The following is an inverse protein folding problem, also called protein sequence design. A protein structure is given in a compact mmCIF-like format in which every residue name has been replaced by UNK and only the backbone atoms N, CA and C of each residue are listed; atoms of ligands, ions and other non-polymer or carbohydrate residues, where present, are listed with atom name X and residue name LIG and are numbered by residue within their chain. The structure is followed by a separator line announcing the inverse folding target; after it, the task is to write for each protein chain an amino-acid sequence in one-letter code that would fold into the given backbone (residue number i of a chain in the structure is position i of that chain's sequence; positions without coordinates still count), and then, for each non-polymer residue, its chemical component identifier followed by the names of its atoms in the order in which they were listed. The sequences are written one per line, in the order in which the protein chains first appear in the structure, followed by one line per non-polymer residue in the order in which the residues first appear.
data_IF_960659297409
#
_entry.id   IF_960659297409
#
_cell.length_a   1.000
_cell.length_b   1.000
_cell.length_c   1.000
_cell.angle_alpha   90.00
_cell.angle_beta   90.00
_cell.angle_gamma   90.00
#
_symmetry.space_group_name_H-M   'P 1'
#
loop_
_entity.id
_entity.type
_entity.pdbx_description
1 polymer ?
#
# COMPACT_ATOMS: atom_id res chain seq x y z
N UNK A 1 17.92 8.38 11.32
CA UNK A 1 16.62 8.18 12.12
C UNK A 1 15.54 8.82 11.34
N UNK A 2 14.67 7.83 11.35
CA UNK A 2 13.15 8.30 10.80
C UNK A 2 11.76 8.10 12.01
N UNK A 3 11.17 8.94 12.13
CA UNK A 3 9.85 9.19 13.21
C UNK A 3 8.76 9.64 12.03
N UNK A 4 7.09 8.98 12.78
CA UNK A 4 6.20 8.97 12.00
C UNK A 4 5.18 8.89 12.87
N UNK A 5 4.56 10.05 12.69
CA UNK A 5 3.33 10.25 13.71
C UNK A 5 2.03 10.91 13.40
N UNK A 6 0.76 9.92 13.51
CA UNK A 6 -0.49 10.77 12.87
C UNK A 6 -0.60 12.33 14.04
N UNK A 7 0.01 12.36 15.09
CA UNK A 7 -0.38 13.58 15.82
C UNK A 7 0.82 14.35 16.47
N UNK A 8 1.11 14.96 15.80
CA UNK A 8 2.38 16.14 15.94
C UNK A 8 2.42 16.88 16.94
N UNK A 9 1.28 17.46 17.22
CA UNK A 9 1.27 17.92 18.45
C UNK A 9 1.24 16.82 19.96
N UNK A 10 1.35 15.72 19.47
CA UNK A 10 1.62 15.23 21.31
C UNK A 10 3.41 15.29 21.40
N UNK A 11 4.25 15.30 20.21
CA UNK A 11 5.51 15.37 20.16
C UNK A 11 6.25 16.54 21.29
N UNK A 12 4.82 17.76 20.81
CA UNK A 12 5.00 19.29 21.47
C UNK A 12 4.77 19.04 23.02
N UNK A 13 4.23 18.00 23.58
CA UNK A 13 3.41 18.05 25.17
C UNK A 13 4.42 17.02 25.63
N UNK A 14 5.58 17.09 25.03
CA UNK A 14 6.58 16.30 25.95
C UNK A 14 7.75 17.27 26.14
N UNK A 15 8.59 16.71 27.21
CA UNK A 15 10.02 17.98 27.70
C UNK A 15 10.90 17.65 26.46
N UNK A 16 10.67 16.90 25.90
CA UNK A 16 11.64 16.53 24.87
C UNK A 16 11.27 17.25 23.00
N UNK A 17 10.26 18.14 23.13
CA UNK A 17 9.90 18.98 21.91
C UNK A 17 11.06 19.40 21.35
N UNK A 18 11.41 20.45 22.12
CA UNK A 18 12.72 21.17 21.49
C UNK A 18 13.55 20.12 20.81
N UNK A 19 14.21 19.41 21.14
CA UNK A 19 15.21 18.33 20.74
C UNK A 19 14.30 17.41 19.41
N UNK A 20 13.31 17.48 19.50
CA UNK A 20 12.62 16.48 18.17
C UNK A 20 12.45 16.91 17.28
N UNK A 21 11.86 18.60 17.56
CA UNK A 21 11.82 19.57 16.13
C UNK A 21 13.72 19.81 16.28
N UNK A 22 14.49 20.04 16.63
CA UNK A 22 15.55 20.72 15.98
C UNK A 22 16.75 19.16 15.27
N UNK A 23 15.90 17.95 15.11
CA UNK A 23 16.48 16.66 15.06
C UNK A 23 15.55 16.14 13.56
N UNK A 24 14.71 16.89 13.29
CA UNK A 24 13.73 16.89 12.14
C UNK A 24 14.39 17.92 10.99
N UNK A 25 15.91 17.63 10.50
CA UNK A 25 15.94 18.25 9.32
C UNK A 25 15.14 18.57 8.07
N UNK A 26 14.33 17.17 7.73
CA UNK A 26 13.69 17.05 7.06
C UNK A 26 12.12 16.49 6.70
N UNK A 27 11.13 17.55 7.12
CA UNK A 27 9.77 16.89 7.52
C UNK A 27 9.16 16.88 6.23
N UNK A 28 8.00 15.78 6.16
CA UNK A 28 7.38 15.36 5.43
C UNK A 28 6.24 14.91 5.45
N UNK A 29 5.10 16.69 5.57
CA UNK A 29 3.55 16.79 6.28
C UNK A 29 2.73 15.98 4.99
N UNK A 30 2.02 15.23 5.36
CA UNK A 30 0.54 14.61 4.65
C UNK A 30 -0.47 15.27 4.68
N UNK A 31 -1.12 14.92 4.52
CA UNK A 31 -2.77 15.70 4.61
C UNK A 31 -3.00 15.59 5.84
N UNK A 32 -3.27 17.11 6.55
CA UNK A 32 -3.67 16.88 7.47
C UNK A 32 -4.98 17.84 7.34
N UNK A 33 -6.50 17.40 7.42
CA UNK A 33 -7.60 18.19 7.47
C UNK A 33 -7.95 18.64 8.93
N UNK A 34 -7.29 18.34 9.90
CA UNK A 34 -7.39 18.61 11.53
C UNK A 34 -6.11 19.59 11.98
N UNK A 35 -5.38 20.09 11.35
CA UNK A 35 -3.83 20.40 11.48
C UNK A 35 -4.27 21.76 12.45
N UNK A 36 -3.84 22.09 13.18
CA UNK A 36 -3.73 23.44 14.14
C UNK A 36 -2.88 24.48 13.80
N UNK A 37 -2.85 25.43 13.37
CA UNK A 37 -2.20 26.92 13.21
C UNK A 37 -1.36 27.05 13.80
N UNK A 38 -1.21 27.15 15.42
CA UNK A 38 -0.70 27.32 16.32
C UNK A 38 0.04 26.12 16.40
N UNK A 39 -0.49 24.52 16.48
CA UNK A 39 0.60 24.18 16.93
C UNK A 39 1.91 23.50 15.76
N UNK A 40 1.41 23.45 14.13
CA UNK A 40 2.16 23.49 13.31
C UNK A 40 2.81 24.81 13.25
N UNK A 41 3.07 25.93 13.34
CA UNK A 41 3.32 26.70 13.47
C UNK A 41 4.81 26.45 14.51
N UNK A 42 4.88 25.68 15.13
CA UNK A 42 5.86 25.27 16.20
C UNK A 42 7.10 24.57 16.01
N UNK A 43 6.57 23.80 14.51
CA UNK A 43 7.54 22.97 13.57
C UNK A 43 7.93 23.71 12.36
N UNK A 44 7.61 25.48 11.85
CA UNK A 44 8.14 26.27 10.97
C UNK A 44 7.08 26.13 9.63
N UNK A 45 5.90 24.92 10.13
CA UNK A 45 4.94 25.27 9.52
C UNK A 45 4.07 26.34 9.55
N UNK A 46 4.04 27.34 8.58
CA UNK A 46 3.00 28.53 8.11
C UNK A 46 2.54 28.79 7.14
N UNK A 47 1.64 30.25 6.70
CA UNK A 47 1.50 30.80 5.63
C UNK A 47 0.81 29.90 4.76
N UNK A 48 0.99 29.99 3.57
CA UNK A 48 1.05 28.90 2.49
C UNK A 48 1.40 27.80 2.49
N UNK A 49 2.52 26.90 3.42
CA UNK A 49 2.66 25.66 3.53
C UNK A 49 1.52 24.95 4.77
N UNK A 50 1.56 25.74 5.70
CA UNK A 50 0.28 25.47 6.41
C UNK A 50 -1.35 25.35 5.55
N UNK A 51 -1.44 26.13 4.84
CA UNK A 51 -2.86 25.81 3.80
C UNK A 51 -2.06 24.77 2.72
N UNK A 52 -1.25 24.77 2.45
CA UNK A 52 -0.99 23.55 1.51
C UNK A 52 -1.22 22.28 1.82
N UNK A 53 -0.65 21.87 3.34
CA UNK A 53 -0.84 20.87 3.83
C UNK A 53 -2.31 20.43 4.63
N UNK A 54 -3.66 21.46 4.59
CA UNK A 54 -4.66 21.41 5.03
C UNK A 54 -5.59 21.38 3.63
N UNK A 55 -5.53 21.73 2.58
CA UNK A 55 -5.65 21.61 1.42
C UNK A 55 -5.68 20.23 0.57
N UNK A 56 -4.23 19.58 0.76
CA UNK A 56 -3.72 17.98 0.50
C UNK A 56 -5.32 17.45 0.75
N UNK A 57 -6.00 16.42 -0.14
CA UNK A 57 -6.80 15.28 -0.07
C UNK A 57 -5.84 13.69 0.99
N UNK A 58 -6.66 13.43 1.35
CA UNK A 58 -6.53 12.37 2.70
C UNK A 58 -5.58 10.81 1.49
N UNK A 59 -6.52 11.23 0.52
CA UNK A 59 -6.16 9.76 -0.67
C UNK A 59 -5.07 10.61 -1.87
N UNK A 60 -4.79 11.78 -1.64
CA UNK A 60 -4.19 12.22 -2.37
C UNK A 60 -2.77 11.54 -3.41
N UNK A 61 -2.10 10.88 -1.98
CA UNK A 61 -0.32 10.80 -2.16
C UNK A 61 0.40 11.61 -2.33
N UNK A 62 -0.18 13.20 -1.87
CA UNK A 62 0.76 14.50 -2.25
C UNK A 62 1.10 14.57 -0.77
N UNK A 63 2.21 15.31 -0.72
CA UNK A 63 3.47 15.70 0.61
C UNK A 63 3.57 17.16 0.39
N UNK A 64 4.26 17.78 1.63
CA UNK A 64 5.04 18.65 1.48
C UNK A 64 6.34 18.25 2.15
N UNK A 65 7.49 18.46 1.45
CA UNK A 65 8.68 18.27 2.10
C UNK A 65 9.35 19.79 2.06
N UNK A 66 10.03 19.90 2.80
CA UNK A 66 11.02 21.04 3.60
C UNK A 66 12.56 20.15 3.48
N UNK A 67 13.53 21.24 3.43
CA UNK A 67 14.90 21.15 3.37
C UNK A 67 15.49 22.18 3.33
N UNK A 68 15.83 22.64 4.84
CA UNK A 68 16.70 23.90 4.85
C UNK A 68 15.52 25.36 4.49
N UNK A 69 15.70 26.05 3.59
CA UNK A 69 15.27 27.21 2.80
C UNK A 69 14.36 27.03 1.63
N UNK A 70 14.06 25.45 1.47
CA UNK A 70 13.51 24.99 -0.02
C UNK A 70 11.97 24.53 0.68
N UNK A 71 10.85 24.56 0.41
CA UNK A 71 9.63 24.06 0.35
C UNK A 71 9.32 23.61 -1.04
N UNK A 72 8.79 22.34 -0.93
CA UNK A 72 8.05 21.62 -2.44
C UNK A 72 7.31 20.62 -2.13
N UNK A 73 5.83 20.84 -2.98
CA UNK A 73 4.83 20.01 -2.76
C UNK A 73 5.16 19.15 -3.46
N UNK A 74 4.97 17.51 -3.35
CA UNK A 74 5.27 16.42 -4.36
C UNK A 74 3.72 15.98 -4.17
N UNK A 75 3.80 14.25 -5.22
CA UNK A 75 3.25 13.50 -5.60
C UNK A 75 3.92 12.39 -5.35
N UNK A 76 3.72 11.20 -4.84
CA UNK A 76 4.27 9.76 -4.77
C UNK A 76 3.15 9.19 -5.48
N UNK A 77 3.57 8.53 -6.76
CA UNK A 77 3.63 7.82 -7.54
C UNK A 77 3.82 6.33 -7.30
N UNK A 78 2.50 5.42 -7.49
CA UNK A 78 2.99 3.99 -6.77
C UNK A 78 2.53 3.57 -7.95
N UNK A 79 2.80 3.53 -9.46
CA UNK A 79 2.12 3.11 -10.38
C UNK A 79 3.02 1.78 -10.42
N UNK A 80 3.17 0.92 -11.75
CA UNK A 80 3.41 0.10 -12.56
C UNK A 80 3.84 -0.90 -11.31
N UNK A 81 5.23 -1.44 -11.24
CA UNK A 81 5.39 -2.63 -10.15
C UNK A 81 5.13 -2.48 -9.46
N UNK A 82 5.42 -1.00 -8.31
CA UNK A 82 5.03 -0.78 -6.89
C UNK A 82 3.62 -0.90 -6.62
N UNK A 83 2.40 -1.17 -7.61
CA UNK A 83 1.08 -1.26 -7.18
C UNK A 83 0.94 -3.06 -6.85
N UNK A 84 2.05 -3.48 -6.90
CA UNK A 84 1.99 -5.20 -6.92
C UNK A 84 2.18 -5.18 -5.07
N UNK A 85 3.19 -4.36 -4.86
CA UNK A 85 3.52 -4.72 -3.19
C UNK A 85 2.89 -3.95 -2.59
N UNK A 86 1.39 -3.13 -2.80
CA UNK A 86 0.47 -2.71 -2.01
C UNK A 86 -0.22 -3.47 -0.84
N UNK A 87 -0.27 -3.97 -1.43
CA UNK A 87 -1.32 -4.96 -0.10
C UNK A 87 -0.29 -5.32 0.95
N UNK A 88 1.08 -5.61 0.91
CA UNK A 88 1.71 -5.98 1.63
C UNK A 88 1.93 -4.64 2.57
N UNK A 89 1.61 -3.54 2.40
CA UNK A 89 2.62 -2.20 2.84
C UNK A 89 1.03 -1.83 3.36
N UNK A 90 0.19 -1.76 3.29
CA UNK A 90 -1.32 -1.16 3.72
C UNK A 90 -2.31 -2.32 3.80
N UNK A 91 -2.35 -2.63 4.72
CA UNK A 91 -2.93 -3.97 5.76
C UNK A 91 -4.15 -2.87 5.61
N UNK A 92 -5.28 -4.31 5.45
CA UNK A 92 -7.04 -3.59 5.53
C UNK A 92 -7.67 -4.79 5.53
N UNK A 93 -8.43 -5.30 6.35
CA UNK A 93 -9.28 -6.58 6.96
C UNK A 93 -9.41 -7.63 5.61
N UNK A 94 -9.84 -7.15 4.89
CA UNK A 94 -9.54 -7.60 3.85
C UNK A 94 -8.31 -8.23 3.26
N UNK A 95 -7.42 -8.03 3.45
CA UNK A 95 -6.14 -8.64 2.46
C UNK A 95 -5.79 -9.10 3.94
N UNK A 96 -6.23 -8.76 4.76
CA UNK A 96 -5.80 -9.43 6.34
C UNK A 96 -6.08 -11.23 5.94
N UNK A 97 -7.59 -10.80 6.16
CA UNK A 97 -8.08 -12.41 5.74
C UNK A 97 -7.73 -13.04 4.70
N UNK A 98 -7.14 -12.09 3.56
CA UNK A 98 -6.49 -13.38 2.34
C UNK A 98 -5.25 -13.89 2.79
N UNK A 99 -4.33 -13.25 3.43
CA UNK A 99 -3.19 -13.48 4.30
C UNK A 99 -3.19 -14.94 4.81
N UNK A 100 -4.29 -14.83 5.63
CA UNK A 100 -4.37 -15.23 6.63
C UNK A 100 -4.70 -17.28 5.77
N UNK A 101 -5.64 -16.81 5.62
CA UNK A 101 -6.29 -18.32 3.93
C UNK A 101 -5.09 -18.94 3.32
N UNK A 102 -3.85 -18.02 2.81
CA UNK A 102 -3.23 -18.22 2.23
C UNK A 102 -2.51 -19.22 2.99
N UNK A 103 -1.89 -18.57 4.18
CA UNK A 103 -1.08 -19.13 5.14
C UNK A 103 -1.61 -20.44 5.29
N UNK A 104 -2.75 -20.72 5.53
CA UNK A 104 -3.66 -22.12 5.97
C UNK A 104 -3.86 -22.42 4.99
N UNK A 105 -3.79 -22.22 3.94
CA UNK A 105 -4.27 -23.26 2.47
C UNK A 105 -2.47 -23.87 2.24
N UNK A 106 -1.72 -22.56 2.38
CA UNK A 106 -0.29 -23.17 2.20
C UNK A 106 0.47 -24.19 3.16
N UNK A 107 -0.33 -24.20 4.60
CA UNK A 107 0.15 -24.77 5.69
C UNK A 107 1.64 -24.08 6.50
N UNK A 108 1.48 -23.19 6.25
CA UNK A 108 3.17 -22.50 6.32
C UNK A 108 3.07 -20.66 7.20
N UNK A 109 3.88 -20.81 8.31
CA UNK A 109 3.85 -19.56 8.59
C UNK A 109 5.08 -18.63 8.01
N UNK A 110 5.95 -19.59 7.39
CA UNK A 110 7.41 -18.81 6.93
C UNK A 110 6.87 -17.97 5.91
N UNK A 111 7.73 -16.38 5.89
CA UNK A 111 7.16 -14.99 4.91
C UNK A 111 7.90 -15.06 4.04
N UNK A 112 9.04 -15.89 3.67
CA UNK A 112 9.75 -16.31 2.45
C UNK A 112 8.76 -17.44 1.79
N UNK A 113 8.06 -17.75 2.28
CA UNK A 113 6.91 -18.80 1.27
C UNK A 113 5.55 -18.15 1.00
N UNK A 114 5.18 -17.56 2.41
CA UNK A 114 3.66 -16.88 2.38
C UNK A 114 3.22 -16.01 1.40
N UNK A 115 4.24 -14.61 1.37
CA UNK A 115 4.22 -13.47 1.31
C UNK A 115 4.32 -13.58 -0.19
N UNK A 116 4.66 -14.24 -0.92
CA UNK A 116 4.78 -14.17 -2.40
C UNK A 116 3.48 -15.10 -2.82
N UNK A 117 3.51 -15.69 -2.43
CA UNK A 117 1.68 -16.24 -2.80
C UNK A 117 0.45 -15.44 -2.60
N UNK A 118 0.91 -15.19 -1.51
CA UNK A 118 -0.09 -13.66 -1.04
C UNK A 118 -0.31 -12.75 -1.59
N UNK A 119 0.75 -11.74 -2.24
CA UNK A 119 0.95 -10.90 -3.56
C UNK A 119 0.09 -11.72 -4.93
N UNK A 120 0.45 -12.81 -5.17
CA UNK A 120 -0.16 -13.66 -6.27
C UNK A 120 -1.65 -13.53 -6.14
N UNK A 121 -2.37 -13.86 -4.93
CA UNK A 121 -3.88 -14.13 -4.62
C UNK A 121 -4.11 -12.81 -4.31
N UNK A 122 -3.54 -12.05 -3.98
CA UNK A 122 -4.55 -10.47 -4.11
C UNK A 122 -4.32 -9.70 -5.40
N UNK A 123 -3.51 -10.00 -5.77
CA UNK A 123 -3.82 -9.61 -7.67
C UNK A 123 -4.74 -10.45 -8.42
N UNK A 124 -4.95 -11.35 -8.09
CA UNK A 124 -6.21 -12.31 -8.54
C UNK A 124 -7.57 -12.22 -7.95
N UNK A 125 -7.20 -11.79 -6.80
CA UNK A 125 -8.53 -11.60 -5.82
C UNK A 125 -9.71 -10.15 -6.77
N UNK A 126 -8.35 -9.32 -6.97
CA UNK A 126 -8.78 -7.90 -7.14
C UNK A 126 -9.03 -7.80 -8.50
N UNK A 127 -8.10 -8.45 -9.40
CA UNK A 127 -9.28 -8.76 -10.99
C UNK A 127 -9.75 -9.34 -10.64
N UNK A 128 -10.22 -10.69 -10.13
CA UNK A 128 -11.47 -11.89 -10.16
C UNK A 128 -12.75 -10.50 -9.38
N UNK A 129 -12.14 -9.45 -8.60
CA UNK A 129 -13.69 -7.94 -8.28
C UNK A 129 -14.19 -9.03 -7.11
N UNK A 130 -13.63 -9.96 -6.26
CA UNK A 130 -14.35 -11.10 -5.32
C UNK A 130 -13.80 -10.76 -3.77
N UNK A 131 -14.42 -11.45 -2.97
CA UNK A 131 -14.03 -11.54 -1.46
C UNK A 131 -14.00 -13.13 -1.41
N UNK A 132 -14.74 -13.40 -2.26
CA UNK A 132 -15.39 -15.10 -1.75
C UNK A 132 -14.12 -16.25 -2.18
N UNK A 133 -13.69 -16.68 -1.02
CA UNK A 133 -12.92 -17.67 -1.19
C UNK A 133 -12.88 -18.99 -2.10
N UNK A 134 -13.79 -19.18 -2.29
CA UNK A 134 -14.73 -20.55 -3.00
C UNK A 134 -14.39 -20.02 -4.72
N UNK A 135 -14.28 -18.69 -4.81
CA UNK A 135 -13.68 -18.22 -6.43
C UNK A 135 -12.33 -17.81 -6.73
N UNK A 136 -11.86 -17.06 -6.12
CA UNK A 136 -10.42 -16.31 -6.36
C UNK A 136 -9.27 -17.65 -5.41
N UNK A 137 -9.55 -18.57 -4.62
CA UNK A 137 -8.49 -19.71 -4.36
C UNK A 137 -8.84 -20.19 -5.35
N UNK A 138 -9.41 -21.20 -5.85
CA UNK A 138 -8.53 -22.34 -7.09
C UNK A 138 -8.00 -21.28 -8.66
N UNK A 139 -8.54 -19.96 -8.82
CA UNK A 139 -7.90 -19.12 -9.56
C UNK A 139 -6.54 -18.81 -8.89
N UNK A 140 -6.30 -18.42 -7.78
CA UNK A 140 -5.08 -18.32 -7.51
C UNK A 140 -4.08 -19.78 -7.75
N UNK A 141 -4.58 -20.70 -7.01
CA UNK A 141 -4.25 -21.89 -7.59
C UNK A 141 -3.00 -22.40 -8.78
N UNK A 142 -4.57 -21.81 -9.88
CA UNK A 142 -3.98 -22.08 -11.37
C UNK A 142 -3.07 -20.61 -11.90
N UNK A 143 -2.83 -19.37 -10.93
CA UNK A 143 -1.94 -18.86 -11.09
C UNK A 143 -0.40 -18.92 -10.81
N UNK A 144 -0.56 -19.68 -9.93
CA UNK A 144 0.45 -20.07 -9.31
C UNK A 144 1.24 -21.28 -9.64
N UNK A 145 0.38 -22.28 -10.55
CA UNK A 145 1.01 -23.13 -11.27
C UNK A 145 1.29 -22.68 -12.72
N UNK A 146 0.77 -21.76 -13.41
CA UNK A 146 1.11 -21.10 -14.17
C UNK A 146 2.15 -20.27 -14.56
N UNK A 147 2.53 -19.53 -12.84
CA UNK A 147 3.21 -18.51 -12.60
C UNK A 147 4.90 -19.38 -12.49
N UNK A 148 5.11 -20.71 -11.86
CA UNK A 148 5.91 -22.04 -11.90
C UNK A 148 6.38 -22.37 -13.08
N UNK A 149 5.30 -22.69 -14.02
CA UNK A 149 5.55 -23.43 -15.15
C UNK A 149 6.31 -22.09 -16.27
N UNK A 150 6.17 -20.79 -15.95
CA UNK A 150 7.13 -20.03 -16.57
C UNK A 150 8.29 -19.15 -16.30
N UNK A 151 8.75 -19.95 -14.77
CA UNK A 151 9.76 -19.67 -14.57
C UNK A 151 9.88 -18.23 -13.58
N UNK A 152 8.66 -17.81 -13.53
CA UNK A 152 8.64 -16.06 -13.06
C UNK A 152 8.13 -15.25 -12.27
N UNK A 153 8.55 -14.48 -11.65
CA UNK A 153 7.97 -14.19 -10.30
C UNK A 153 7.39 -12.82 -10.78
N UNK A 154 7.44 -12.33 -11.87
CA UNK A 154 6.85 -11.04 -12.37
C UNK A 154 5.80 -11.04 -12.90
N UNK A 155 5.34 -10.31 -12.21
CA UNK A 155 3.20 -10.08 -12.34
C UNK A 155 2.95 -9.32 -13.67
N UNK A 156 4.11 -8.88 -14.37
CA UNK A 156 3.55 -8.54 -15.46
C UNK A 156 4.24 -9.32 -16.50
N UNK A 157 4.72 -10.11 -16.08
CA UNK A 157 4.62 -11.74 -17.71
C UNK A 157 3.56 -12.37 -17.35
N UNK A 158 3.14 -12.84 -15.79
CA UNK A 158 2.25 -13.71 -15.89
C UNK A 158 0.81 -13.79 -16.05
N UNK A 159 0.56 -12.35 -15.19
CA UNK A 159 -0.64 -12.13 -15.32
C UNK A 159 -1.54 -12.10 -16.39
N UNK A 160 -0.76 -11.36 -17.54
CA UNK A 160 -1.61 -11.22 -18.71
C UNK A 160 -1.58 -12.49 -19.14
N UNK A 161 -1.01 -13.80 -19.19
CA UNK A 161 -1.15 -14.97 -19.30
C UNK A 161 -2.08 -15.87 -18.32
N UNK A 162 -2.46 -15.38 -17.54
CA UNK A 162 -3.42 -15.89 -16.63
C UNK A 162 -4.54 -15.29 -16.99
N UNK A 163 -5.08 -14.29 -16.62
CA UNK A 163 -5.86 -13.64 -17.56
C UNK A 163 -6.71 -14.19 -18.54
N UNK A 164 -6.12 -14.50 -19.70
CA UNK A 164 -6.00 -14.76 -21.09
C UNK A 164 -7.03 -16.40 -20.65
N UNK A 165 -6.15 -17.32 -20.20
CA UNK A 165 -6.21 -18.59 -19.72
C UNK A 165 -7.51 -19.18 -18.93
N UNK A 166 -7.84 -17.89 -17.92
CA UNK A 166 -8.48 -18.06 -16.93
C UNK A 166 -10.29 -18.07 -17.52
N UNK A 167 -10.06 -16.62 -18.71
CA UNK A 167 -11.32 -16.57 -19.66
C UNK A 167 -11.84 -17.46 -20.42
N UNK A 168 -10.44 -18.36 -20.89
CA UNK A 168 -10.95 -19.57 -21.85
C UNK A 168 -11.51 -20.87 -20.78
N UNK A 169 -11.10 -20.79 -19.89
CA UNK A 169 -11.79 -22.10 -19.42
C UNK A 169 -13.19 -21.05 -18.11
N UNK A 170 -13.44 -20.24 -17.95
CA UNK A 170 -15.28 -19.82 -17.95
C UNK A 170 -16.03 -20.34 -18.94
N UNK A 171 -15.21 -19.54 -20.26
CA UNK A 171 -16.37 -19.67 -21.53
C UNK A 171 -16.23 -21.19 -21.37
N UNK A 172 -15.53 -22.31 -21.69
CA UNK A 172 -15.54 -23.21 -21.38
C UNK A 172 -16.62 -24.36 -21.00
N UNK A 173 -16.69 -23.85 -19.60
CA UNK A 173 -17.52 -24.15 -18.51
C UNK A 173 -18.75 -24.09 -18.46
N UNK A 174 -19.01 -22.69 -18.95
CA UNK A 174 -20.32 -22.25 -19.27
C UNK A 174 -21.14 -22.73 -20.34
N UNK A 175 -20.34 -23.19 -22.00
CA UNK A 175 -20.98 -24.14 -22.82
C UNK A 175 -21.02 -25.82 -22.50
N UNK A 176 -20.97 -26.04 -21.40
CA UNK A 176 -21.01 -27.48 -20.90
C UNK A 176 -22.00 -27.46 -19.89
N UNK A 177 -22.86 -26.25 -19.67
CA UNK A 177 -23.93 -26.27 -18.51
C UNK A 177 -25.25 -26.13 -19.28
#
# INVERSE_FOLDING_TARGET
MIMDTQYPEQALATPYAAAVIQQVTTPIWLPNKKAQAESYAKFGVTGKVFEAVRDMGPLSREMVVQQGHQTVKLKMELDGPLKYWLPLLSATQKNLAVAERIRQHLGTTDPTVWVDAFLVAEVVRQWLNTDDPAVWLPAFDYAEGLRQSMNTRDAQRWMPAFQKAWKALQEQNEIEV
#
